data_IF_576332088364
#
_entry.id   IF_576332088364
#
_cell.length_a   1.000
_cell.length_b   1.000
_cell.length_c   1.000
_cell.angle_alpha   90.00
_cell.angle_beta   90.00
_cell.angle_gamma   90.00
#
_symmetry.space_group_name_H-M   'P 1'
#
loop_
_entity.id
_entity.type
_entity.pdbx_description
1 polymer ?
#
# COMPACT_ATOMS: atom_id res chain seq x y z
N UNK A 1 -74.25 -11.33 42.10
CA UNK A 1 -75.47 -11.10 41.25
C UNK A 1 -75.42 -11.75 39.60
N UNK A 2 -75.65 -13.19 39.64
CA UNK A 2 -75.15 -13.86 38.41
C UNK A 2 -74.01 -14.63 37.77
N UNK A 3 -73.89 -16.04 38.69
CA UNK A 3 -74.00 -17.36 37.36
C UNK A 3 -73.25 -17.83 36.58
N UNK A 4 -72.26 -18.45 36.37
CA UNK A 4 -71.97 -19.75 36.74
C UNK A 4 -72.08 -20.62 35.62
N UNK A 5 -71.23 -21.38 34.86
CA UNK A 5 -71.85 -22.88 34.63
C UNK A 5 -71.06 -23.22 32.76
N UNK A 6 -70.19 -24.11 32.26
CA UNK A 6 -70.49 -25.58 32.54
C UNK A 6 -69.21 -25.79 31.27
N UNK A 7 -68.30 -26.83 31.67
CA UNK A 7 -67.83 -27.58 31.02
C UNK A 7 -66.31 -28.30 30.68
N UNK A 8 -66.24 -29.10 31.92
CA UNK A 8 -66.31 -30.13 31.76
C UNK A 8 -65.41 -31.18 31.26
N UNK A 9 -64.01 -31.75 31.34
CA UNK A 9 -63.35 -33.26 30.67
C UNK A 9 -62.17 -33.72 30.82
N UNK A 10 -62.38 -34.49 31.48
CA UNK A 10 -61.36 -36.18 31.88
C UNK A 10 -60.26 -35.91 32.03
N UNK A 11 -59.59 -36.28 33.05
CA UNK A 11 -58.67 -37.15 33.41
C UNK A 11 -57.63 -38.37 32.49
N UNK A 12 -56.69 -37.98 31.87
CA UNK A 12 -55.37 -39.24 32.10
C UNK A 12 -54.12 -38.74 32.39
N UNK A 13 -53.45 -39.79 33.22
CA UNK A 13 -51.66 -38.95 33.62
C UNK A 13 -50.57 -39.62 32.79
N UNK A 14 -49.48 -38.66 32.42
CA UNK A 14 -48.40 -39.73 31.98
C UNK A 14 -47.59 -39.46 31.14
N UNK A 15 -46.40 -38.95 31.65
CA UNK A 15 -45.09 -39.15 31.18
C UNK A 15 -44.10 -38.54 31.13
N UNK A 16 -43.32 -38.62 32.44
CA UNK A 16 -42.14 -37.97 32.71
C UNK A 16 -40.98 -37.89 31.42
N UNK A 17 -40.51 -37.28 30.97
CA UNK A 17 -39.53 -37.20 29.49
C UNK A 17 -38.22 -36.53 30.70
N UNK A 18 -37.32 -37.38 30.65
CA UNK A 18 -36.32 -36.74 31.34
C UNK A 18 -35.26 -35.71 29.91
N UNK A 19 -34.92 -34.48 30.68
CA UNK A 19 -34.26 -33.60 29.12
C UNK A 19 -32.91 -33.98 29.53
N UNK A 20 -32.24 -35.03 28.76
CA UNK A 20 -30.74 -35.13 28.83
C UNK A 20 -30.18 -34.01 28.13
N UNK A 21 -29.60 -32.88 28.75
CA UNK A 21 -28.74 -31.75 28.64
C UNK A 21 -27.38 -32.71 27.72
N UNK A 22 -27.66 -32.94 26.36
CA UNK A 22 -25.83 -33.15 25.64
C UNK A 22 -25.35 -31.96 25.98
N UNK A 23 -24.12 -31.34 26.26
CA UNK A 23 -23.32 -30.28 26.34
C UNK A 23 -23.25 -30.64 24.60
N UNK A 24 -23.27 -30.32 23.93
CA UNK A 24 -22.37 -29.72 22.48
C UNK A 24 -20.93 -29.20 22.91
N UNK A 25 -19.97 -29.85 23.04
CA UNK A 25 -19.00 -29.20 23.01
C UNK A 25 -18.50 -28.84 21.65
N UNK A 26 -18.65 -27.06 22.13
CA UNK A 26 -18.44 -26.40 21.19
C UNK A 26 -16.61 -26.81 20.43
N UNK A 27 -16.24 -26.52 19.31
CA UNK A 27 -14.63 -26.95 19.13
C UNK A 27 -14.34 -25.15 19.39
N UNK A 28 -13.51 -25.22 20.65
CA UNK A 28 -12.62 -24.12 20.75
C UNK A 28 -11.98 -24.01 19.53
N UNK A 29 -11.68 -23.10 18.63
CA UNK A 29 -10.99 -22.85 17.74
C UNK A 29 -9.27 -23.30 18.27
N UNK A 30 -8.37 -24.17 17.87
CA UNK A 30 -6.80 -24.34 18.00
C UNK A 30 -6.23 -23.06 17.99
N UNK A 31 -5.95 -22.26 18.74
CA UNK A 31 -4.53 -20.91 18.78
C UNK A 31 -4.08 -21.32 17.94
N UNK A 32 -3.59 -20.52 16.71
CA UNK A 32 -2.47 -20.73 15.93
C UNK A 32 -1.43 -20.37 16.86
N UNK A 33 -0.06 -21.53 17.32
CA UNK A 33 0.54 -21.58 17.55
C UNK A 33 1.46 -19.83 17.00
N UNK A 34 1.58 -19.33 18.12
CA UNK A 34 2.50 -17.85 17.93
C UNK A 34 4.10 -18.44 17.27
N UNK A 35 4.47 -18.36 15.97
CA UNK A 35 5.80 -18.43 15.94
C UNK A 35 6.87 -16.84 15.71
N UNK A 36 7.71 -17.10 16.42
CA UNK A 36 8.48 -15.66 16.08
C UNK A 36 8.67 -15.57 14.40
N UNK A 37 8.39 -13.96 14.14
CA UNK A 37 8.61 -13.21 13.37
C UNK A 37 10.20 -12.90 13.32
N UNK A 38 10.45 -12.70 11.71
CA UNK A 38 11.14 -12.43 11.15
C UNK A 38 11.48 -11.13 10.54
N UNK A 39 12.37 -10.18 10.83
CA UNK A 39 11.62 -9.04 9.58
C UNK A 39 13.18 -8.57 9.21
N UNK A 40 13.28 -8.84 8.06
CA UNK A 40 14.39 -8.32 7.22
C UNK A 40 14.35 -7.00 6.52
N UNK A 41 15.07 -5.68 7.10
CA UNK A 41 15.23 -4.60 6.18
C UNK A 41 13.67 -4.27 6.29
N UNK A 42 12.88 -4.96 7.25
CA UNK A 42 11.08 -4.30 7.38
C UNK A 42 10.49 -5.37 6.54
N UNK A 43 10.87 -6.15 5.95
CA UNK A 43 10.23 -7.20 5.48
C UNK A 43 10.08 -8.64 5.94
N UNK A 44 8.93 -9.39 5.61
CA UNK A 44 9.01 -10.43 6.48
C UNK A 44 9.70 -11.62 5.68
N UNK A 45 10.24 -12.72 6.65
CA UNK A 45 11.37 -13.42 6.26
C UNK A 45 10.56 -14.81 6.37
N UNK A 46 9.79 -15.15 5.42
CA UNK A 46 8.78 -16.49 5.60
C UNK A 46 9.95 -18.01 5.65
N UNK A 47 10.12 -18.82 6.59
CA UNK A 47 10.82 -19.96 6.72
C UNK A 47 10.01 -21.21 6.29
N UNK A 48 10.42 -21.85 5.85
CA UNK A 48 9.54 -23.33 5.53
C UNK A 48 9.89 -24.69 6.59
N UNK A 49 10.99 -23.74 7.39
CA UNK A 49 10.40 -24.55 9.14
C UNK A 49 10.42 -23.20 9.71
N UNK A 50 9.41 -23.29 11.01
CA UNK A 50 9.25 -22.09 11.45
C UNK A 50 10.55 -21.64 12.29
N UNK A 51 11.11 -20.36 12.47
CA UNK A 51 11.80 -20.00 13.79
C UNK A 51 11.45 -20.76 15.19
N UNK A 52 12.42 -21.16 15.69
CA UNK A 52 12.45 -21.89 17.30
C UNK A 52 13.28 -20.45 18.27
N UNK A 53 12.75 -20.51 19.46
CA UNK A 53 13.25 -20.18 20.55
C UNK A 53 13.91 -21.49 22.05
N UNK A 54 15.07 -21.12 21.16
CA UNK A 54 16.15 -22.66 22.16
C UNK A 54 16.64 -21.80 22.61
N UNK A 55 17.59 -22.16 24.55
CA UNK A 55 18.29 -21.03 25.26
C UNK A 55 18.17 -19.69 25.34
N UNK A 56 16.71 -19.56 25.40
CA UNK A 56 16.53 -17.84 25.38
C UNK A 56 17.54 -17.06 23.49
N UNK A 57 17.55 -17.53 23.25
CA UNK A 57 17.82 -17.24 21.45
C UNK A 57 16.97 -17.59 20.17
N UNK A 58 17.09 -17.09 19.34
CA UNK A 58 15.75 -17.40 18.14
C UNK A 58 16.80 -18.20 17.20
N UNK A 59 16.52 -19.51 16.78
CA UNK A 59 17.28 -19.60 15.57
C UNK A 59 16.38 -20.05 14.90
N UNK A 60 16.97 -20.09 13.48
CA UNK A 60 16.52 -20.01 12.22
C UNK A 60 17.53 -21.06 11.16
N UNK A 61 16.68 -21.38 10.34
CA UNK A 61 16.88 -22.24 8.85
C UNK A 61 18.33 -21.56 8.68
N UNK A 62 19.60 -21.80 8.46
CA UNK A 62 20.56 -20.82 7.36
C UNK A 62 20.40 -20.67 6.33
N UNK A 63 19.95 -21.83 5.93
CA UNK A 63 20.24 -21.16 4.18
C UNK A 63 19.37 -20.78 3.79
N UNK A 64 17.94 -19.96 4.27
CA UNK A 64 17.04 -19.09 3.97
C UNK A 64 17.46 -17.63 4.25
N UNK A 65 18.16 -17.77 6.00
CA UNK A 65 18.74 -16.12 6.34
C UNK A 65 20.02 -15.87 5.58
N UNK A 66 20.45 -16.59 5.18
CA UNK A 66 22.10 -16.58 4.20
C UNK A 66 21.89 -15.49 2.94
N UNK A 67 20.99 -16.54 2.41
CA UNK A 67 20.40 -15.68 0.79
C UNK A 67 19.55 -14.57 1.06
N UNK A 68 19.10 -14.52 2.14
CA UNK A 68 17.87 -13.02 2.41
C UNK A 68 19.11 -12.24 2.67
N UNK A 69 20.50 -12.38 3.20
CA UNK A 69 21.27 -10.94 3.67
C UNK A 69 22.31 -11.13 3.03
N UNK A 70 22.23 -11.85 1.52
CA UNK A 70 23.34 -12.00 0.64
C UNK A 70 24.30 -12.22 1.09
N UNK A 71 24.54 -13.36 2.01
CA UNK A 71 25.67 -14.36 1.81
C UNK A 71 25.51 -15.65 1.36
N UNK A 72 26.59 -15.92 0.61
CA UNK A 72 26.98 -17.49 0.09
C UNK A 72 27.22 -18.82 0.97
N UNK A 73 26.57 -20.13 0.58
CA UNK A 73 26.59 -20.56 2.06
C UNK A 73 27.46 -21.78 0.90
N UNK A 74 28.26 -22.79 1.94
CA UNK A 74 28.19 -24.24 1.53
C UNK A 74 27.56 -24.74 2.67
N UNK A 75 27.50 -26.19 2.97
CA UNK A 75 27.34 -27.00 3.62
C UNK A 75 28.15 -28.09 3.74
N UNK A 76 29.03 -29.07 4.66
CA UNK A 76 29.37 -30.14 4.39
C UNK A 76 29.04 -30.80 5.37
N UNK A 77 28.34 -32.10 5.15
CA UNK A 77 27.69 -33.30 5.61
C UNK A 77 28.24 -34.03 6.27
N UNK A 78 29.47 -34.21 5.80
CA UNK A 78 30.47 -35.15 6.65
C UNK A 78 30.80 -34.79 7.94
N UNK A 79 31.00 -33.02 8.06
CA UNK A 79 31.40 -32.69 9.24
C UNK A 79 30.26 -31.64 10.00
N UNK A 80 29.01 -31.75 9.32
CA UNK A 80 27.79 -31.04 9.83
C UNK A 80 28.72 -29.48 9.86
N UNK A 81 29.23 -29.07 8.77
CA UNK A 81 29.43 -28.05 8.56
C UNK A 81 29.44 -26.77 7.91
N UNK A 82 28.83 -25.50 8.28
CA UNK A 82 27.94 -24.46 7.65
C UNK A 82 29.19 -23.85 7.29
N UNK A 83 29.62 -23.07 6.11
CA UNK A 83 30.29 -22.21 5.55
C UNK A 83 29.84 -20.97 4.66
N UNK A 84 29.78 -19.86 5.85
CA UNK A 84 28.58 -18.11 4.58
C UNK A 84 30.03 -17.74 4.62
N UNK A 85 29.86 -17.09 3.70
CA UNK A 85 30.38 -15.63 2.81
C UNK A 85 29.68 -14.84 2.38
N UNK A 86 29.88 -13.65 2.46
CA UNK A 86 29.67 -12.13 1.93
C UNK A 86 31.01 -11.06 2.37
N UNK A 87 31.37 -10.86 1.36
CA UNK A 87 32.32 -10.08 0.47
C UNK A 87 33.58 -10.35 1.18
N UNK A 88 34.46 -9.80 2.29
CA UNK A 88 35.61 -10.00 3.16
C UNK A 88 35.01 -10.86 3.99
N UNK A 89 33.85 -11.17 4.48
CA UNK A 89 33.47 -12.04 5.71
C UNK A 89 33.62 -13.64 5.60
N UNK A 90 33.78 -14.18 6.44
CA UNK A 90 33.81 -15.68 6.31
C UNK A 90 33.37 -15.82 7.95
N UNK A 91 32.13 -16.86 7.72
CA UNK A 91 31.56 -17.46 9.09
C UNK A 91 31.46 -19.04 9.01
N UNK A 92 32.05 -19.36 10.16
CA UNK A 92 32.02 -21.14 10.32
C UNK A 92 31.30 -21.64 11.07
N UNK A 93 30.33 -22.12 11.42
CA UNK A 93 29.70 -22.88 12.92
C UNK A 93 29.52 -24.41 12.45
N UNK A 94 29.87 -25.03 13.41
CA UNK A 94 29.07 -26.42 13.19
C UNK A 94 28.26 -26.67 14.34
N UNK A 95 27.23 -27.98 13.74
CA UNK A 95 26.19 -28.09 14.41
C UNK A 95 26.82 -29.36 16.01
N UNK A 96 25.94 -28.69 16.87
CA UNK A 96 26.06 -28.64 18.06
C UNK A 96 27.56 -28.44 18.87
N UNK A 97 28.23 -27.59 17.94
CA UNK A 97 29.34 -27.21 18.63
C UNK A 97 28.76 -25.27 19.05
N UNK A 98 29.11 -24.75 20.37
CA UNK A 98 29.16 -23.53 20.83
C UNK A 98 30.41 -22.69 20.20
N UNK A 99 31.13 -22.94 19.53
CA UNK A 99 32.27 -22.06 18.90
C UNK A 99 31.89 -22.18 17.31
N UNK A 100 31.97 -20.96 17.19
CA UNK A 100 31.59 -20.34 15.62
C UNK A 100 33.52 -20.22 15.04
N UNK A 101 33.58 -19.91 13.79
CA UNK A 101 34.62 -18.82 13.51
C UNK A 101 34.06 -17.48 12.61
N UNK A 102 34.79 -16.32 12.99
CA UNK A 102 34.50 -15.12 12.40
C UNK A 102 35.88 -14.64 11.52
N UNK A 103 36.42 -14.75 10.25
CA UNK A 103 37.43 -14.83 9.40
C UNK A 103 38.94 -15.45 10.45
N UNK A 104 38.54 -16.46 10.70
CA UNK A 104 39.25 -17.73 11.37
C UNK A 104 39.60 -17.20 12.86
N UNK A 105 38.83 -16.29 13.35
CA UNK A 105 38.86 -15.88 14.89
C UNK A 105 37.83 -17.02 15.53
N UNK A 106 38.25 -17.65 16.46
CA UNK A 106 37.05 -18.21 17.35
C UNK A 106 36.32 -17.08 18.17
N UNK A 107 34.90 -17.71 18.05
CA UNK A 107 34.14 -16.82 18.88
C UNK A 107 32.76 -17.76 19.71
N UNK A 108 32.65 -17.26 20.87
CA UNK A 108 31.93 -18.57 21.72
C UNK A 108 30.26 -18.20 21.24
N UNK A 109 29.47 -18.79 20.84
CA UNK A 109 27.85 -19.07 20.91
C UNK A 109 27.15 -18.83 21.93
N UNK A 110 25.93 -18.32 21.91
CA UNK A 110 25.09 -18.55 23.10
C UNK A 110 24.35 -19.90 23.25
N UNK A 111 23.89 -20.21 21.99
CA UNK A 111 23.87 -21.51 21.70
C UNK A 111 24.01 -22.29 20.31
N UNK A 112 24.20 -23.38 20.30
CA UNK A 112 25.30 -23.80 19.21
C UNK A 112 23.75 -24.34 18.30
N UNK A 113 24.38 -24.22 16.88
CA UNK A 113 23.33 -24.88 15.40
C UNK A 113 22.63 -25.99 15.83
N UNK A 114 21.55 -26.29 15.82
CA UNK A 114 20.62 -27.35 15.59
C UNK A 114 20.16 -28.11 14.53
N UNK A 115 20.05 -29.13 14.36
CA UNK A 115 18.99 -29.96 13.11
C UNK A 115 17.71 -30.10 13.70
N UNK A 116 16.39 -29.94 13.32
CA UNK A 116 15.34 -30.04 13.30
C UNK A 116 14.61 -30.12 11.87
N UNK A 117 13.54 -31.22 11.34
CA UNK A 117 12.96 -31.59 10.38
C UNK A 117 13.44 -31.44 9.35
N UNK A 118 15.16 -31.89 9.42
CA UNK A 118 16.02 -31.90 8.48
C UNK A 118 16.68 -30.59 7.87
N UNK A 119 16.67 -29.47 8.39
CA UNK A 119 16.91 -28.45 8.42
C UNK A 119 18.01 -27.64 9.61
N UNK A 120 19.08 -27.38 9.50
CA UNK A 120 19.98 -26.75 10.01
C UNK A 120 19.61 -25.38 10.35
N UNK A 121 19.42 -25.34 11.74
CA UNK A 121 19.04 -24.12 12.41
C UNK A 121 20.00 -23.56 13.06
N UNK A 122 20.85 -21.88 12.84
CA UNK A 122 22.06 -21.43 13.45
C UNK A 122 20.59 -20.03 14.14
N UNK A 123 21.92 -19.34 15.35
CA UNK A 123 21.52 -18.40 16.46
C UNK A 123 21.35 -17.15 14.83
N UNK A 124 20.10 -16.90 15.15
CA UNK A 124 19.97 -15.33 14.32
C UNK A 124 21.28 -14.38 14.41
N UNK A 125 20.85 -14.06 15.31
CA UNK A 125 21.54 -12.60 16.27
C UNK A 125 22.95 -12.74 15.95
N UNK A 126 23.79 -13.56 16.29
CA UNK A 126 25.18 -14.32 15.59
C UNK A 126 25.30 -13.97 14.48
N UNK A 127 24.51 -14.82 13.37
CA UNK A 127 25.09 -15.18 12.62
C UNK A 127 24.97 -14.07 11.56
N UNK A 128 23.80 -13.12 11.59
CA UNK A 128 23.26 -12.10 10.94
C UNK A 128 24.30 -10.33 11.45
N UNK A 129 24.75 -10.21 12.72
CA UNK A 129 25.64 -9.73 13.43
C UNK A 129 27.41 -9.23 12.95
N UNK A 130 27.46 -10.96 12.69
CA UNK A 130 28.86 -11.58 12.23
C UNK A 130 28.69 -10.75 10.14
N UNK A 131 27.74 -10.52 9.55
CA UNK A 131 27.39 -9.82 8.41
C UNK A 131 27.42 -8.31 8.41
N UNK A 132 27.23 -8.22 9.57
CA UNK A 132 27.38 -6.36 10.10
C UNK A 132 26.54 -6.09 10.15
N UNK A 133 25.31 -6.78 10.64
CA UNK A 133 23.88 -6.35 10.57
C UNK A 133 23.18 -5.90 11.70
N UNK A 134 22.40 -5.24 12.14
CA UNK A 134 21.66 -5.11 13.81
C UNK A 134 20.74 -5.77 13.89
N UNK A 135 20.52 -6.04 15.00
CA UNK A 135 19.22 -7.10 15.20
C UNK A 135 18.57 -6.20 16.57
N UNK A 136 17.41 -6.02 16.32
CA UNK A 136 16.47 -6.10 17.73
C UNK A 136 15.58 -6.58 17.65
N UNK A 137 14.52 -7.10 18.94
CA UNK A 137 13.10 -7.89 19.61
C UNK A 137 12.22 -6.85 19.96
N UNK A 138 11.06 -6.99 19.63
CA UNK A 138 9.86 -6.57 19.88
C UNK A 138 9.44 -7.60 20.58
N UNK A 139 8.86 -7.12 22.16
CA UNK A 139 7.99 -8.27 23.11
C UNK A 139 6.60 -8.62 22.47
N UNK A 140 6.06 -7.53 22.53
CA UNK A 140 4.34 -7.37 22.20
C UNK A 140 4.17 -8.62 20.39
N UNK A 141 4.87 -8.62 20.09
CA UNK A 141 4.48 -9.45 18.66
C UNK A 141 5.78 -10.67 18.06
N UNK A 142 6.65 -11.09 19.30
CA UNK A 142 7.60 -11.93 19.37
C UNK A 142 8.32 -11.94 17.71
N UNK A 143 9.18 -10.51 17.83
CA UNK A 143 8.99 -10.14 16.56
C UNK A 143 10.61 -9.75 16.30
N UNK A 144 11.66 -10.74 15.30
CA UNK A 144 13.05 -10.39 15.26
C UNK A 144 13.10 -9.30 14.07
N UNK A 145 13.82 -8.30 14.74
CA UNK A 145 14.19 -6.90 13.53
C UNK A 145 15.46 -6.97 13.25
N UNK A 146 15.87 -7.71 11.82
CA UNK A 146 17.60 -7.51 11.41
C UNK A 146 17.28 -6.41 10.20
N UNK A 147 18.26 -5.70 10.76
CA UNK A 147 18.63 -3.87 9.60
C UNK A 147 20.22 -4.56 9.11
N UNK A 148 20.35 -4.63 7.74
CA UNK A 148 21.53 -4.99 7.51
C UNK A 148 21.99 -3.53 6.72
N UNK A 149 21.38 -2.37 7.03
CA UNK A 149 22.06 -1.16 6.61
C UNK A 149 21.50 -0.65 4.84
N UNK A 150 20.92 -2.23 4.24
CA UNK A 150 20.44 -1.68 2.68
C UNK A 150 18.85 -1.58 2.87
N UNK A 151 19.04 -0.13 2.26
CA UNK A 151 17.55 0.45 1.73
C UNK A 151 16.62 -0.51 0.90
N UNK A 152 15.78 -1.19 1.08
CA UNK A 152 14.74 -2.00 0.25
C UNK A 152 14.92 -1.19 -1.00
N UNK A 153 14.38 -2.10 -1.98
CA UNK A 153 13.28 -1.13 -3.40
C UNK A 153 12.19 -1.29 -3.37
N UNK A 154 11.50 -0.34 -3.59
CA UNK A 154 10.15 -0.20 -3.48
C UNK A 154 9.37 0.52 -4.76
N UNK A 155 8.67 0.30 -5.05
CA UNK A 155 7.51 0.94 -6.27
C UNK A 155 7.46 2.39 -6.40
N UNK A 156 7.92 3.15 -7.05
CA UNK A 156 7.33 4.66 -7.01
C UNK A 156 6.54 4.67 -8.39
N UNK A 157 5.45 4.97 -8.66
CA UNK A 157 4.14 5.56 -9.48
C UNK A 157 3.92 7.21 -9.57
N UNK A 158 4.62 7.88 -10.18
CA UNK A 158 4.21 9.32 -10.30
C UNK A 158 2.81 9.74 -11.34
N UNK A 159 1.73 9.93 -10.83
CA UNK A 159 0.64 10.07 -11.59
C UNK A 159 0.77 11.81 -12.17
N UNK A 160 1.09 11.64 -13.65
CA UNK A 160 1.38 13.09 -14.56
C UNK A 160 0.48 13.46 -15.06
N UNK A 161 0.18 14.76 -14.59
CA UNK A 161 -1.01 15.34 -15.34
C UNK A 161 -0.59 17.12 -15.32
N UNK A 162 -1.30 17.67 -15.90
CA UNK A 162 -1.51 18.79 -16.27
C UNK A 162 -0.95 20.01 -15.42
N UNK A 163 0.67 20.44 -16.27
CA UNK A 163 1.64 21.36 -15.62
C UNK A 163 2.76 20.45 -14.67
N UNK A 164 2.73 19.18 -14.84
CA UNK A 164 3.61 18.13 -14.04
C UNK A 164 5.35 18.09 -15.09
N UNK A 165 5.05 18.46 -16.22
CA UNK A 165 6.47 18.51 -16.76
C UNK A 165 7.80 18.65 -16.08
N UNK A 166 7.55 19.71 -15.45
CA UNK A 166 8.77 20.34 -14.76
C UNK A 166 9.56 19.65 -13.38
N UNK A 167 8.54 18.61 -12.88
CA UNK A 167 8.44 18.20 -11.67
C UNK A 167 9.16 16.44 -12.57
N UNK A 168 8.63 15.76 -13.35
CA UNK A 168 8.48 14.69 -14.23
C UNK A 168 10.24 15.07 -14.56
N UNK A 169 10.61 16.31 -15.56
CA UNK A 169 11.89 16.12 -15.71
C UNK A 169 13.30 16.24 -14.75
N UNK A 170 12.82 16.75 -13.73
CA UNK A 170 13.73 16.66 -12.17
C UNK A 170 13.60 14.94 -11.72
N UNK A 171 12.84 14.04 -11.78
CA UNK A 171 12.69 13.41 -10.80
C UNK A 171 12.03 11.93 -11.46
N UNK A 172 12.45 11.55 -13.11
CA UNK A 172 12.21 10.82 -13.53
C UNK A 172 12.92 9.46 -13.44
N UNK A 173 13.86 10.03 -13.00
CA UNK A 173 15.42 8.81 -12.47
C UNK A 173 14.88 8.11 -11.13
N UNK A 174 14.08 8.94 -10.46
CA UNK A 174 13.58 8.61 -8.63
C UNK A 174 12.29 8.22 -8.76
N UNK A 175 11.86 7.56 -10.17
CA UNK A 175 10.20 6.74 -10.04
C UNK A 175 10.54 5.40 -10.77
N UNK A 176 10.02 4.67 -10.55
CA UNK A 176 9.36 2.89 -11.12
C UNK A 176 8.53 3.39 -12.86
N UNK A 177 7.57 4.13 -12.14
CA UNK A 177 6.45 3.93 -13.73
C UNK A 177 5.60 5.70 -13.54
N UNK A 178 5.31 6.22 -14.58
CA UNK A 178 4.23 7.37 -14.66
C UNK A 178 3.28 6.55 -15.06
N UNK A 179 1.59 7.42 -14.59
CA UNK A 179 0.56 6.86 -15.62
C UNK A 179 0.53 8.51 -15.90
N UNK A 180 0.68 8.53 -17.23
CA UNK A 180 0.93 9.58 -18.45
C UNK A 180 -0.21 9.64 -19.27
N UNK A 181 -1.04 10.73 -19.70
CA UNK A 181 -1.80 11.48 -20.67
C UNK A 181 -3.13 10.59 -20.19
N UNK A 182 -4.24 11.20 -20.06
CA UNK A 182 -5.46 11.20 -19.26
C UNK A 182 -6.57 10.68 -20.15
N UNK A 183 -7.22 9.54 -20.28
CA UNK A 183 -8.16 9.86 -21.10
C UNK A 183 -9.83 9.59 -19.78
N UNK A 184 -10.85 9.58 -20.71
CA UNK A 184 -12.31 9.45 -20.07
C UNK A 184 -13.12 8.71 -20.69
N UNK A 185 -14.11 8.56 -20.31
CA UNK A 185 -15.54 8.67 -21.65
C UNK A 185 -16.35 9.87 -21.55
N UNK A 186 -16.42 9.90 -23.10
CA UNK A 186 -17.37 10.56 -23.63
C UNK A 186 -18.80 9.95 -23.20
N UNK A 187 -19.76 11.00 -24.37
CA UNK A 187 -21.09 11.23 -23.34
C UNK A 187 -22.13 9.85 -24.35
N UNK A 188 -21.41 8.55 -25.23
CA UNK A 188 -21.46 7.61 -26.22
C UNK A 188 -20.68 6.55 -24.98
N UNK A 189 -20.05 6.88 -24.11
CA UNK A 189 -19.20 5.48 -23.51
C UNK A 189 -17.81 5.34 -24.49
N UNK A 190 -17.24 6.13 -24.76
CA UNK A 190 -16.27 5.77 -25.83
C UNK A 190 -14.78 6.46 -25.40
N UNK A 191 -13.54 5.66 -24.88
CA UNK A 191 -12.11 6.42 -24.81
C UNK A 191 -12.12 7.66 -25.58
N UNK A 192 -11.83 8.57 -25.22
CA UNK A 192 -11.61 9.91 -25.55
C UNK A 192 -10.78 10.46 -24.61
N UNK A 193 -9.74 11.42 -25.30
CA UNK A 193 -8.23 12.24 -24.89
C UNK A 193 -9.43 13.89 -24.59
N UNK A 194 -10.20 14.20 -25.33
CA UNK A 194 -10.79 15.09 -25.29
C UNK A 194 -11.70 15.60 -23.99
N UNK A 195 -11.24 15.89 -23.08
CA UNK A 195 -11.66 15.97 -22.01
C UNK A 195 -12.68 18.02 -21.47
N UNK A 196 -14.05 17.39 -21.72
CA UNK A 196 -14.90 18.89 -21.56
C UNK A 196 -14.89 19.10 -20.09
N UNK A 197 -14.42 19.42 -19.07
CA UNK A 197 -14.41 18.99 -17.79
C UNK A 197 -14.38 20.47 -16.92
N UNK A 198 -15.12 20.52 -15.90
CA UNK A 198 -14.67 21.39 -14.53
C UNK A 198 -13.40 21.49 -13.92
N UNK A 199 -12.83 20.01 -14.02
CA UNK A 199 -11.41 19.96 -13.51
C UNK A 199 -10.14 20.75 -13.97
N UNK A 200 -10.15 21.24 -15.14
CA UNK A 200 -9.36 21.51 -15.90
C UNK A 200 -8.06 20.49 -16.67
N UNK A 201 -8.88 19.38 -16.42
CA UNK A 201 -8.00 18.07 -16.71
C UNK A 201 -7.77 18.41 -19.08
N UNK A 202 -6.67 18.72 -18.93
CA UNK A 202 -6.14 18.43 -20.59
C UNK A 202 -5.07 17.49 -20.88
N UNK A 203 -5.36 16.98 -21.76
CA UNK A 203 -3.89 16.49 -22.31
C UNK A 203 -3.06 17.19 -22.02
N UNK A 204 -1.28 16.79 -21.10
CA UNK A 204 -0.91 17.40 -20.66
C UNK A 204 0.38 18.53 -21.60
N UNK A 205 0.89 19.32 -21.56
CA UNK A 205 1.32 19.92 -22.06
C UNK A 205 3.22 19.07 -22.09
N UNK A 206 3.87 18.71 -22.90
CA UNK A 206 5.00 17.89 -23.38
C UNK A 206 4.69 16.62 -22.87
N UNK A 207 3.40 15.85 -22.30
CA UNK A 207 3.49 14.37 -22.44
C UNK A 207 4.42 13.52 -23.58
N UNK A 208 4.25 13.82 -25.17
CA UNK A 208 5.14 12.99 -25.49
C UNK A 208 6.85 13.02 -25.11
N UNK A 209 7.30 13.62 -24.74
CA UNK A 209 8.72 13.85 -24.75
C UNK A 209 8.79 13.06 -23.34
N UNK A 210 7.59 13.27 -22.39
CA UNK A 210 7.38 12.36 -21.04
C UNK A 210 7.32 10.89 -21.62
N UNK A 211 6.56 10.34 -22.21
CA UNK A 211 6.81 9.09 -23.00
C UNK A 211 7.88 8.80 -23.51
N UNK A 212 8.44 9.14 -24.25
CA UNK A 212 9.47 8.72 -25.12
C UNK A 212 10.87 8.87 -23.80
N UNK A 213 11.13 9.65 -22.80
CA UNK A 213 11.70 9.75 -22.06
C UNK A 213 11.96 8.78 -21.19
N UNK A 214 10.69 8.65 -20.99
CA UNK A 214 9.94 7.24 -20.36
C UNK A 214 10.45 5.97 -20.46
N UNK A 215 10.47 5.47 -21.58
CA UNK A 215 10.81 4.49 -22.69
C UNK A 215 12.77 3.99 -22.80
N UNK A 216 12.86 5.19 -23.09
CA UNK A 216 14.25 5.22 -22.63
C UNK A 216 15.13 4.97 -21.56
N UNK A 217 15.01 5.37 -20.75
CA UNK A 217 15.10 5.49 -19.39
C UNK A 217 14.65 4.19 -18.33
N UNK A 218 13.75 3.73 -18.85
CA UNK A 218 13.23 2.08 -18.78
C UNK A 218 12.30 2.43 -17.38
N UNK A 219 11.25 3.34 -17.32
CA UNK A 219 10.51 3.77 -16.63
C UNK A 219 9.02 3.29 -17.34
N UNK A 220 8.48 2.41 -17.28
CA UNK A 220 6.76 1.76 -17.44
C UNK A 220 6.18 2.92 -17.34
N UNK A 221 5.35 2.67 -18.46
CA UNK A 221 4.14 4.04 -18.90
C UNK A 221 2.94 3.62 -18.77
N UNK A 222 1.77 3.72 -18.02
CA UNK A 222 0.49 3.45 -18.13
C UNK A 222 -0.13 4.41 -18.50
N UNK A 223 -1.27 3.69 -19.96
CA UNK A 223 -2.66 4.71 -19.80
C UNK A 223 -3.32 5.35 -18.35
N UNK A 224 -3.92 6.39 -18.29
CA UNK A 224 -4.80 6.36 -17.30
C UNK A 224 -5.89 6.54 -17.88
N UNK A 225 -6.91 6.03 -17.57
CA UNK A 225 -8.22 5.97 -17.73
C UNK A 225 -9.08 6.42 -16.77
N UNK A 226 -9.76 7.53 -16.79
CA UNK A 226 -10.52 8.14 -15.33
C UNK A 226 -11.57 8.63 -15.92
N UNK A 227 -13.19 8.46 -14.90
CA UNK A 227 -14.16 8.75 -15.21
C UNK A 227 -14.68 8.58 -13.61
N UNK A 228 -15.67 9.98 -13.46
CA UNK A 228 -16.17 10.00 -11.91
C UNK A 228 -17.35 10.22 -12.26
N UNK A 229 -17.75 10.17 -13.09
CA UNK A 229 -19.60 10.65 -13.52
C UNK A 229 -20.16 9.14 -13.46
N UNK A 230 -20.72 8.66 -11.71
CA UNK A 230 -21.49 7.61 -12.46
C UNK A 230 -22.23 6.88 -13.14
N UNK A 231 -23.30 7.57 -13.81
CA UNK A 231 -23.87 7.45 -14.57
C UNK A 231 -23.51 7.10 -16.14
N UNK A 232 -22.42 7.68 -16.43
CA UNK A 232 -21.97 7.36 -17.70
C UNK A 232 -21.06 5.85 -17.21
N UNK A 233 -20.33 5.64 -16.21
CA UNK A 233 -19.88 4.30 -15.20
C UNK A 233 -20.80 2.97 -15.37
N UNK A 234 -21.77 3.70 -15.10
CA UNK A 234 -23.61 2.64 -15.13
C UNK A 234 -23.56 2.43 -16.81
N UNK A 235 -23.61 3.32 -17.68
CA UNK A 235 -23.91 2.72 -18.90
C UNK A 235 -22.96 2.31 -19.95
N UNK A 236 -21.88 2.62 -19.40
CA UNK A 236 -20.41 1.38 -19.84
C UNK A 236 -20.37 0.36 -19.21
N UNK A 237 -20.82 0.19 -17.90
CA UNK A 237 -21.06 -1.13 -17.67
C UNK A 237 -22.04 -2.28 -17.91
N UNK A 238 -22.97 -1.36 -18.13
CA UNK A 238 -24.71 -2.10 -18.55
C UNK A 238 -24.63 -3.35 -19.19
N UNK A 239 -24.17 -3.70 -20.23
CA UNK A 239 -24.13 -4.42 -20.81
C UNK A 239 -22.88 -5.65 -21.17
N UNK A 240 -22.90 -6.64 -21.32
CA UNK A 240 -21.71 -7.27 -21.74
C UNK A 240 -20.93 -7.19 -23.27
N UNK A 241 -21.73 -6.53 -24.30
CA UNK A 241 -21.40 -5.81 -25.45
C UNK A 241 -20.93 -4.40 -25.57
N UNK A 242 -21.29 -3.81 -24.42
CA UNK A 242 -20.45 -2.06 -23.98
C UNK A 242 -18.91 -2.62 -23.18
N UNK A 243 -19.09 -3.64 -22.15
CA UNK A 243 -17.71 -3.99 -21.55
C UNK A 243 -17.17 -4.28 -22.39
N UNK A 244 -17.31 -5.11 -23.71
CA UNK A 244 -16.30 -5.66 -24.53
C UNK A 244 -15.71 -4.70 -25.45
N UNK A 245 -16.71 -3.47 -25.76
CA UNK A 245 -16.25 -2.67 -26.47
C UNK A 245 -15.44 -1.52 -25.81
N UNK A 246 -15.37 -1.24 -23.99
CA UNK A 246 -14.86 -0.58 -23.84
C UNK A 246 -13.05 -1.43 -23.66
N UNK A 247 -13.02 -2.81 -23.24
CA UNK A 247 -11.59 -3.42 -23.34
C UNK A 247 -11.56 -3.22 -24.62
N UNK A 248 -11.69 -3.33 -25.92
CA UNK A 248 -10.86 -3.13 -27.12
C UNK A 248 -10.57 -1.48 -27.83
N UNK A 249 -11.80 -0.53 -27.40
CA UNK A 249 -10.86 0.69 -27.25
C UNK A 249 -10.00 0.91 -26.41
N UNK A 250 -9.75 -0.05 -25.04
CA UNK A 250 -7.98 0.15 -24.47
C UNK A 250 -7.33 -0.14 -24.82
N UNK A 251 -7.27 -1.42 -25.23
CA UNK A 251 -6.71 -1.75 -25.84
C UNK A 251 -5.88 -1.61 -26.66
N UNK A 252 -6.73 -0.90 -27.99
CA UNK A 252 -6.52 0.20 -29.63
C UNK A 252 -5.41 1.21 -28.91
N UNK A 253 -5.68 1.79 -27.70
CA UNK A 253 -5.04 3.03 -27.43
C UNK A 253 -3.45 2.32 -26.37
N UNK A 254 -3.53 1.52 -25.84
CA UNK A 254 -2.53 0.84 -25.14
C UNK A 254 -1.56 0.56 -26.23
N UNK A 255 -2.00 -0.60 -27.35
CA UNK A 255 -1.10 -0.49 -28.50
C UNK A 255 -0.68 0.59 -29.04
N UNK A 256 -1.35 1.39 -29.99
CA UNK A 256 -1.06 3.09 -30.74
C UNK A 256 -0.68 3.81 -29.71
N UNK A 257 -0.26 3.97 -28.24
CA UNK A 257 0.44 4.80 -27.83
C UNK A 257 2.08 3.78 -27.03
N UNK A 258 1.73 2.50 -27.13
CA UNK A 258 3.04 1.44 -26.86
C UNK A 258 3.00 2.07 -25.31
N UNK A 259 1.84 1.94 -24.14
CA UNK A 259 1.67 1.78 -23.14
C UNK A 259 2.28 0.59 -22.39
N UNK A 260 2.58 0.53 -21.54
CA UNK A 260 2.61 -1.46 -20.64
C UNK A 260 2.22 -1.70 -20.03
N UNK A 261 0.78 -0.57 -20.00
CA UNK A 261 -0.78 -1.32 -19.31
C UNK A 261 -1.76 -0.20 -19.51
N UNK A 262 -2.73 0.19 -18.41
CA UNK A 262 -3.31 0.89 -17.86
C UNK A 262 -3.62 0.41 -16.63
N UNK A 263 -3.80 1.91 -16.39
CA UNK A 263 -4.21 2.11 -15.02
C UNK A 263 -5.81 3.03 -14.50
N UNK A 264 -6.83 2.05 -14.54
CA UNK A 264 -7.74 2.42 -14.22
C UNK A 264 -8.62 2.88 -13.40
N UNK A 265 -9.27 4.45 -13.09
CA UNK A 265 -9.49 5.21 -12.35
C UNK A 265 -11.25 5.64 -12.63
N UNK A 266 -11.37 4.61 -12.09
CA UNK A 266 -12.81 4.63 -12.45
C UNK A 266 -13.64 5.23 -10.95
N UNK A 267 -13.97 6.00 -10.49
CA UNK A 267 -14.57 6.89 -9.11
C UNK A 267 -16.30 6.90 -9.25
N UNK A 268 -16.83 7.15 -8.10
CA UNK A 268 -18.27 7.18 -7.78
C UNK A 268 -18.91 6.10 -7.97
N UNK A 269 -18.35 4.79 -8.34
CA UNK A 269 -19.17 3.93 -8.61
C UNK A 269 -20.23 3.38 -7.67
N UNK A 270 -21.35 2.58 -8.50
CA UNK A 270 -22.58 2.91 -7.77
C UNK A 270 -22.57 1.44 -7.11
N UNK A 271 -22.93 1.23 -6.24
CA UNK A 271 -23.29 -0.13 -5.64
C UNK A 271 -23.21 -1.42 -6.55
N UNK A 272 -24.73 -0.96 -7.06
CA UNK A 272 -25.44 -2.27 -8.08
C UNK A 272 -24.55 -2.38 -9.09
N UNK A 273 -23.41 -1.50 -9.22
CA UNK A 273 -22.82 -2.11 -10.45
C UNK A 273 -21.33 -3.02 -10.19
N UNK A 274 -21.44 -2.92 -8.76
CA UNK A 274 -20.59 -3.96 -8.65
C UNK A 274 -20.16 -5.19 -9.60
N UNK A 275 -20.81 -5.91 -10.10
CA UNK A 275 -20.24 -7.28 -10.66
C UNK A 275 -20.18 -6.88 -11.98
N UNK A 276 -21.01 -6.09 -12.28
CA UNK A 276 -20.47 -5.23 -13.63
C UNK A 276 -19.03 -4.97 -13.74
N UNK A 277 -19.00 -4.49 -12.79
CA UNK A 277 -17.36 -3.80 -12.80
C UNK A 277 -16.40 -4.75 -12.95
N UNK A 278 -16.36 -6.04 -12.04
CA UNK A 278 -15.82 -6.81 -11.57
C UNK A 278 -15.91 -7.73 -12.99
N UNK A 279 -16.36 -8.36 -13.70
CA UNK A 279 -17.20 -8.76 -15.21
C UNK A 279 -15.99 -8.17 -16.16
N UNK A 280 -16.04 -6.97 -16.14
CA UNK A 280 -15.07 -5.63 -16.84
C UNK A 280 -13.87 -5.58 -16.33
N UNK A 281 -13.57 -5.51 -15.52
CA UNK A 281 -12.12 -5.73 -14.79
C UNK A 281 -11.09 -7.47 -15.70
N UNK A 282 -12.29 -8.47 -14.80
CA UNK A 282 -11.69 -9.42 -15.60
C UNK A 282 -11.64 -9.58 -16.67
N UNK A 283 -12.32 -9.07 -17.71
CA UNK A 283 -12.10 -9.71 -19.43
C UNK A 283 -11.00 -8.45 -19.34
N UNK A 284 -10.73 -7.03 -19.07
CA UNK A 284 -9.57 -6.29 -19.22
C UNK A 284 -8.40 -7.54 -18.58
N UNK A 285 -8.17 -7.44 -17.70
CA UNK A 285 -6.87 -8.40 -17.49
C UNK A 285 -6.94 -9.39 -18.42
N UNK A 286 -7.72 -10.29 -18.48
CA UNK A 286 -7.20 -11.15 -19.46
C UNK A 286 -6.83 -10.85 -21.18
N UNK A 287 -7.19 -9.86 -21.63
CA UNK A 287 -7.09 -9.09 -22.72
C UNK A 287 -5.74 -8.27 -22.88
N UNK A 288 -5.30 -7.71 -21.39
CA UNK A 288 -4.67 -6.77 -21.65
C UNK A 288 -2.80 -7.95 -21.43
N UNK A 289 -3.07 -9.02 -20.31
CA UNK A 289 -2.20 -10.21 -20.31
C UNK A 289 -1.87 -10.80 -21.32
N UNK A 290 -2.29 -11.23 -22.14
CA UNK A 290 -2.52 -12.10 -23.21
C UNK A 290 -1.66 -11.13 -24.41
N UNK A 291 -1.85 -9.76 -24.07
CA UNK A 291 -0.98 -8.40 -25.04
C UNK A 291 0.80 -8.50 -23.95
N UNK A 292 0.62 -9.26 -23.26
CA UNK A 292 1.82 -8.65 -22.46
C UNK A 292 1.69 -7.13 -21.76
N UNK A 293 0.40 -6.78 -21.23
CA UNK A 293 0.68 -5.67 -20.76
C UNK A 293 -0.21 -5.45 -19.48
N UNK A 294 0.22 -4.91 -18.13
CA UNK A 294 -0.46 -4.78 -16.90
C UNK A 294 -1.67 -4.28 -16.69
N UNK A 295 -2.47 -4.66 -15.79
CA UNK A 295 -3.59 -4.05 -15.57
C UNK A 295 -3.55 -3.39 -13.91
N UNK A 296 -3.89 -2.28 -13.98
CA UNK A 296 -3.56 -1.46 -12.42
C UNK A 296 -5.00 -0.56 -12.04
N UNK A 297 -5.59 -0.04 -10.43
CA UNK A 297 -6.54 0.16 -10.29
C UNK A 297 -6.01 0.70 -9.64
N UNK A 298 -6.83 2.44 -9.35
CA UNK A 298 -6.61 3.17 -8.68
C UNK A 298 -8.09 2.79 -8.00
N UNK A 299 -8.11 2.45 -6.36
CA UNK A 299 -9.04 2.32 -5.56
C UNK A 299 -9.67 3.45 -4.58
N UNK A 300 -10.83 3.77 -4.07
CA UNK A 300 -11.16 4.47 -3.00
C UNK A 300 -11.19 3.48 -2.11
N UNK A 301 -11.22 4.25 -0.49
CA UNK A 301 -10.36 3.59 0.22
C UNK A 301 -11.83 3.28 0.87
N UNK A 302 -11.48 1.62 2.15
CA UNK A 302 -12.37 1.50 2.97
C UNK A 302 -11.55 1.16 3.92
N UNK A 303 -12.25 0.86 5.39
CA UNK A 303 -12.10 0.46 6.17
C UNK A 303 -12.70 -0.71 6.98
N UNK A 304 -12.16 -1.73 8.12
CA UNK A 304 -13.13 -2.36 8.51
C UNK A 304 -14.23 -1.88 9.26
N UNK A 305 -14.16 -0.38 9.60
CA UNK A 305 -15.47 -0.10 10.25
C UNK A 305 -16.02 0.74 9.22
N UNK A 306 -15.58 1.31 8.49
CA UNK A 306 -16.45 1.94 6.83
C UNK A 306 -16.34 1.36 5.74
N UNK A 307 -17.12 1.22 4.92
CA UNK A 307 -17.24 1.03 3.85
C UNK A 307 -18.39 2.02 2.67
N UNK A 308 -17.50 2.85 2.87
CA UNK A 308 -18.03 4.17 1.51
C UNK A 308 -18.58 4.08 0.57
N UNK A 309 -17.81 2.71 -0.02
CA UNK A 309 -17.57 2.41 -1.98
C UNK A 309 -17.97 0.82 -1.88
N UNK A 310 -19.04 0.23 -1.75
CA UNK A 310 -19.36 -0.86 -1.93
C UNK A 310 -19.45 -1.42 -2.91
N UNK A 311 -19.48 -0.57 -4.37
CA UNK A 311 -19.29 -1.08 -5.68
C UNK A 311 -17.93 -1.70 -5.67
N UNK A 312 -16.99 -1.59 -4.89
CA UNK A 312 -15.53 -2.11 -5.37
C UNK A 312 -14.90 -3.01 -4.45
N UNK A 313 -14.83 -4.08 -5.02
CA UNK A 313 -15.27 -5.57 -4.55
C UNK A 313 -12.98 -5.68 -4.63
N UNK A 314 -12.98 -5.56 -3.53
CA UNK A 314 -11.17 -5.58 -3.45
C UNK A 314 -10.57 -6.86 -3.33
N UNK A 315 -11.18 -8.39 -3.20
CA UNK A 315 -11.11 -9.30 -3.26
C UNK A 315 -10.75 -9.70 -4.73
N UNK A 316 -12.06 -9.67 -5.48
CA UNK A 316 -11.96 -9.81 -7.27
C UNK A 316 -11.27 -8.52 -7.59
N UNK A 317 -11.37 -7.31 -7.47
CA UNK A 317 -10.24 -6.29 -8.36
C UNK A 317 -9.16 -6.83 -8.18
N UNK A 318 -8.50 -6.98 -6.60
CA UNK A 318 -7.29 -7.48 -6.53
C UNK A 318 -6.70 -8.71 -6.83
N UNK A 319 -7.30 -9.68 -7.61
CA UNK A 319 -7.13 -10.65 -8.07
C UNK A 319 -7.21 -10.29 -9.49
N UNK A 320 -7.15 -9.87 -9.86
CA UNK A 320 -7.43 -9.23 -11.67
C UNK A 320 -6.69 -8.13 -11.72
N UNK A 321 -6.00 -7.28 -11.10
CA UNK A 321 -5.16 -6.40 -11.59
C UNK A 321 -3.73 -6.82 -11.11
N UNK A 322 -2.81 -6.13 -11.78
CA UNK A 322 -1.19 -6.70 -11.02
C UNK A 322 -1.02 -5.92 -9.77
N UNK A 323 -1.51 -4.75 -9.60
CA UNK A 323 -1.45 -4.31 -8.44
C UNK A 323 -2.61 -3.10 -8.22
N UNK A 324 -3.01 -2.57 -7.10
CA UNK A 324 -4.05 -1.65 -7.09
C UNK A 324 -3.05 -0.08 -6.61
N UNK A 325 -3.45 1.08 -6.40
CA UNK A 325 -3.14 2.25 -6.03
C UNK A 325 -4.27 2.28 -5.12
N UNK A 326 -4.19 2.66 -3.69
CA UNK A 326 -5.05 3.32 -2.54
C UNK A 326 -5.10 4.54 -2.21
N UNK A 327 -6.29 4.75 -2.67
CA UNK A 327 -6.17 6.84 -2.61
C UNK A 327 -6.57 7.31 -1.09
N UNK A 328 -5.82 6.80 -0.35
CA UNK A 328 -5.64 7.15 1.05
C UNK A 328 -5.36 8.55 1.24
N UNK A 329 -6.04 9.24 0.73
CA UNK A 329 -6.31 10.91 1.32
C UNK A 329 -7.51 11.44 1.08
N UNK A 330 -8.11 12.41 1.33
CA UNK A 330 -9.46 12.80 1.40
C UNK A 330 -10.59 12.67 2.41
N UNK A 331 -10.09 11.80 3.63
CA UNK A 331 -10.55 10.82 4.51
C UNK A 331 -11.88 11.90 4.35
N UNK A 332 -12.13 13.34 4.68
CA UNK A 332 -13.53 13.88 5.02
C UNK A 332 -12.84 15.87 4.75
N UNK A 333 -13.17 16.07 3.28
CA UNK A 333 -12.47 16.89 2.85
C UNK A 333 -13.77 18.15 2.97
N UNK A 334 -15.26 17.95 3.77
CA UNK A 334 -15.73 18.99 3.64
C UNK A 334 -15.44 19.44 5.62
N UNK A 335 -14.28 19.08 6.28
CA UNK A 335 -13.87 19.44 7.88
C UNK A 335 -12.91 19.63 7.66
N UNK A 336 -11.77 20.81 8.90
CA UNK A 336 -11.16 20.98 8.98
C UNK A 336 -10.31 19.89 9.40
N UNK A 337 -9.73 19.04 9.12
CA UNK A 337 -9.63 17.81 9.90
C UNK A 337 -8.26 16.96 9.36
N UNK A 338 -7.17 16.22 9.93
CA UNK A 338 -6.30 15.22 9.32
C UNK A 338 -7.12 14.54 8.36
N UNK A 339 -6.60 15.11 7.19
CA UNK A 339 -6.78 13.81 5.71
C UNK A 339 -6.61 12.98 5.20
N UNK A 340 -5.34 12.67 5.45
CA UNK A 340 -4.59 11.49 4.81
C UNK A 340 -3.57 11.41 6.27
N UNK A 341 -3.57 11.48 8.04
CA UNK A 341 -3.64 10.90 8.44
C UNK A 341 -3.08 9.58 9.10
N UNK A 342 -1.55 8.92 9.37
CA UNK A 342 -0.98 7.98 9.64
C UNK A 342 -2.00 7.04 10.33
N UNK A 343 -2.79 7.38 11.35
CA UNK A 343 -3.39 6.57 12.04
C UNK A 343 -4.77 5.89 11.36
N UNK A 344 -5.36 6.89 10.68
CA UNK A 344 -6.19 6.31 9.85
C UNK A 344 -5.71 5.46 8.13
N UNK A 345 -4.29 6.25 7.99
CA UNK A 345 -3.72 5.39 7.00
C UNK A 345 -3.43 4.42 6.86
N UNK A 346 -3.23 3.87 8.10
CA UNK A 346 -3.03 2.16 8.85
C UNK A 346 -4.08 1.08 8.88
N UNK A 347 -5.37 1.89 9.20
CA UNK A 347 -6.41 1.23 9.10
C UNK A 347 -7.24 0.90 7.67
N UNK A 348 -6.78 2.00 7.06
CA UNK A 348 -7.10 1.16 5.12
C UNK A 348 -6.08 0.61 4.35
N UNK A 349 -5.01 0.71 4.91
CA UNK A 349 -3.68 -0.68 5.01
C UNK A 349 -4.01 -1.62 4.89
N UNK A 350 -4.48 -1.66 6.40
CA UNK A 350 -5.08 -3.28 7.35
C UNK A 350 -5.88 -4.01 6.62
N UNK A 351 -7.22 -3.16 6.11
CA UNK A 351 -8.66 -3.45 5.57
C UNK A 351 -7.67 -3.90 3.90
N UNK A 352 -7.24 -2.93 3.35
CA UNK A 352 -6.59 -3.96 2.12
C UNK A 352 -5.83 -4.72 2.06
N UNK A 353 -4.39 -5.43 2.89
CA UNK A 353 -4.19 -6.35 2.92
C UNK A 353 -4.52 -7.75 3.43
N UNK A 354 -5.56 -7.52 4.06
CA UNK A 354 -6.66 -8.40 4.30
C UNK A 354 -7.58 -9.24 3.63
N UNK A 355 -7.60 -8.42 2.21
CA UNK A 355 -8.25 -9.26 0.97
C UNK A 355 -7.12 -9.08 -0.53
N UNK A 356 -6.11 -8.27 -0.28
CA UNK A 356 -5.26 -8.20 -1.30
C UNK A 356 -3.89 -8.61 -1.02
N UNK A 357 -3.00 -9.47 -2.01
CA UNK A 357 -1.76 -9.86 -1.48
C UNK A 357 -0.90 -8.43 -1.26
N UNK A 358 -0.24 -8.59 -0.22
CA UNK A 358 0.70 -6.76 0.19
C UNK A 358 1.31 -6.52 -0.63
N UNK A 359 1.85 -7.39 -1.48
CA UNK A 359 2.74 -7.42 -2.65
C UNK A 359 2.09 -6.32 -3.96
N UNK A 360 1.16 -6.31 -4.08
CA UNK A 360 0.16 -5.95 -4.94
C UNK A 360 -0.51 -4.11 -4.83
N UNK A 361 -0.38 -3.97 -3.58
CA UNK A 361 -0.79 -2.74 -2.92
C UNK A 361 0.31 -1.63 -3.07
N UNK A 362 -0.32 -0.39 -3.72
CA UNK A 362 0.40 0.32 -3.78
C UNK A 362 -0.18 1.54 -2.90
N UNK A 363 0.62 2.60 -1.85
CA UNK A 363 -0.08 3.51 -0.93
C UNK A 363 0.02 4.79 -2.00
N UNK A 364 -1.34 5.33 -2.50
CA UNK A 364 -0.92 7.10 -3.02
C UNK A 364 -0.97 7.71 -1.60
N UNK A 365 0.18 8.66 -1.78
CA UNK A 365 0.46 9.66 -1.22
C UNK A 365 -0.21 11.32 -1.83
N UNK A 366 -1.50 11.99 -1.30
CA UNK A 366 -2.07 13.35 -1.80
C UNK A 366 -0.88 14.06 -1.19
N UNK A 367 -0.03 14.56 -1.84
CA UNK A 367 0.96 15.45 -1.18
C UNK A 367 0.03 17.22 -1.69
N UNK A 368 -0.34 17.60 -0.95
CA UNK A 368 -1.45 18.56 -0.68
C UNK A 368 -1.99 18.86 0.85
N UNK A 369 -2.59 19.64 1.06
CA UNK A 369 -3.19 19.86 2.05
C UNK A 369 -4.85 20.74 1.53
N UNK A 370 -5.49 21.22 2.80
CA UNK A 370 -6.57 22.23 2.14
C UNK A 370 -6.35 23.06 3.21
N UNK A 371 -7.13 24.40 3.33
CA UNK A 371 -7.27 25.87 3.91
C UNK A 371 -8.88 25.46 4.15
N UNK A 372 -9.57 25.66 4.79
CA UNK A 372 -11.11 26.07 5.28
C UNK A 372 -10.76 27.32 5.76
N UNK A 373 -11.94 28.60 5.21
CA UNK A 373 -11.95 29.48 5.96
C UNK A 373 -13.11 29.18 6.69
N UNK A 374 -13.84 30.66 7.54
CA UNK A 374 -15.21 30.82 8.38
C UNK A 374 -16.21 31.22 7.43
N UNK A 375 -15.51 31.51 6.18
CA UNK A 375 -17.14 32.04 5.41
C UNK A 375 -17.52 30.93 4.08
N UNK A 376 -16.85 29.48 4.82
CA UNK A 376 -17.21 28.35 3.88
C UNK A 376 -16.21 27.94 2.69
N UNK A 377 -15.29 28.98 2.63
CA UNK A 377 -14.63 29.15 1.16
C UNK A 377 -13.59 27.54 1.56
N UNK A 378 -12.76 26.90 0.59
CA UNK A 378 -12.34 25.85 1.05
C UNK A 378 -11.58 25.87 -0.53
N UNK A 379 -9.90 26.22 -0.14
CA UNK A 379 -8.39 25.79 -1.13
C UNK A 379 -7.62 24.89 -0.84
N UNK A 380 -7.04 24.44 -1.82
CA UNK A 380 -6.33 23.24 -2.06
C UNK A 380 -4.94 24.03 -1.51
N UNK A 381 -4.10 23.86 -0.94
CA UNK A 381 -2.62 24.31 0.06
C UNK A 381 -1.63 23.59 -0.48
N UNK A 382 -0.36 24.19 -0.98
CA UNK A 382 0.94 23.33 -1.50
C UNK A 382 1.55 24.00 -0.39
N UNK A 383 2.85 22.93 -0.44
CA UNK A 383 4.01 24.00 0.60
C UNK A 383 4.80 24.95 0.08
N UNK A 384 4.99 25.47 -1.43
CA UNK A 384 5.80 26.01 -1.78
C UNK A 384 5.05 26.32 -3.46
N UNK A 385 5.11 27.36 -4.05
CA UNK A 385 4.96 27.79 -5.33
C UNK A 385 6.22 27.03 -6.33
N UNK A 386 5.68 26.20 -7.16
CA UNK A 386 6.43 25.43 -7.77
C UNK A 386 6.20 25.37 -9.61
N UNK A 387 5.69 26.64 -10.12
CA UNK A 387 5.44 26.83 -11.33
C UNK A 387 4.22 27.01 -11.83
N UNK A 388 3.45 25.88 -10.96
CA UNK A 388 1.62 26.18 -11.39
C UNK A 388 0.92 27.27 -11.41
N UNK A 389 0.14 27.11 -12.02
CA UNK A 389 -0.83 28.43 -12.68
C UNK A 389 -2.02 28.00 -12.49
N UNK A 390 -2.20 26.69 -11.96
CA UNK A 390 -3.79 26.79 -11.60
C UNK A 390 -4.47 27.42 -10.63
N UNK A 391 -5.26 28.16 -10.94
CA UNK A 391 -6.79 29.01 -10.16
C UNK A 391 -6.70 28.17 -9.15
N UNK A 392 -6.92 29.33 -7.90
CA UNK A 392 -7.52 28.70 -6.36
C UNK A 392 -6.69 28.02 -5.57
N UNK A 393 -5.21 27.93 -6.28
CA UNK A 393 -4.28 27.46 -5.13
C UNK A 393 -3.76 28.00 -4.09
N UNK A 394 -3.36 27.74 -2.60
CA UNK A 394 -3.10 28.72 -2.18
C UNK A 394 -1.67 28.00 -1.31
N UNK A 395 -0.73 28.76 -1.11
CA UNK A 395 0.97 27.81 -0.45
C UNK A 395 1.47 28.90 0.50
N UNK A 396 1.54 27.82 1.27
CA UNK A 396 2.06 27.30 2.63
C UNK A 396 3.00 28.61 2.79
N UNK A 397 3.82 28.69 2.42
CA UNK A 397 5.16 29.85 2.69
C UNK A 397 4.73 31.18 2.64
N UNK A 398 3.80 31.07 1.63
CA UNK A 398 2.98 32.41 1.06
C UNK A 398 2.26 33.28 1.90
N UNK A 399 1.63 32.01 2.39
CA UNK A 399 0.54 32.49 4.06
C UNK A 399 1.18 33.01 4.82
N UNK A 400 2.55 32.40 5.12
CA UNK A 400 3.14 32.25 6.71
C UNK A 400 3.63 34.01 6.52
N UNK A 401 4.12 34.12 5.54
CA UNK A 401 4.99 35.45 4.83
C UNK A 401 3.60 36.85 5.03
N UNK A 402 2.42 36.14 4.77
CA UNK A 402 1.68 37.17 4.39
C UNK A 402 1.23 37.59 5.62
N UNK A 403 0.23 36.46 6.46
CA UNK A 403 -0.22 36.25 7.42
C UNK A 403 -0.07 35.89 8.80
N UNK A 404 0.98 35.49 8.47
CA UNK A 404 1.82 34.82 9.75
C UNK A 404 1.21 33.63 10.37
N UNK A 405 0.82 32.72 9.84
CA UNK A 405 0.71 31.27 9.28
C UNK A 405 1.73 30.34 10.29
N UNK A 406 1.56 29.84 10.92
CA UNK A 406 2.61 28.74 11.77
C UNK A 406 1.82 27.30 12.04
N UNK A 407 2.55 26.71 11.31
CA UNK A 407 2.20 25.14 11.28
C UNK A 407 2.49 24.62 12.30
N UNK A 408 1.82 23.50 12.80
CA UNK A 408 2.62 22.21 13.93
C UNK A 408 2.29 21.18 13.54
N UNK A 409 3.09 19.88 13.81
CA UNK A 409 3.38 18.97 13.55
C UNK A 409 1.61 18.30 14.53
N UNK A 410 0.86 17.85 13.85
CA UNK A 410 0.38 16.98 15.08
C UNK A 410 0.86 15.31 14.75
N UNK A 411 0.83 14.91 16.38
CA UNK A 411 1.36 14.02 16.87
C UNK A 411 1.04 12.55 16.30
N UNK A 412 -0.17 12.97 15.84
CA UNK A 412 -1.26 11.50 16.23
C UNK A 412 -1.41 11.13 14.47
N UNK A 413 -1.56 12.31 14.01
CA UNK A 413 -1.71 11.78 12.22
C UNK A 413 -0.65 11.83 11.62
N UNK A 414 0.39 12.84 12.41
CA UNK A 414 1.86 13.14 11.47
C UNK A 414 2.04 13.91 10.73
N UNK A 415 0.32 15.14 10.29
CA UNK A 415 0.25 15.64 9.55
C UNK A 415 0.70 17.22 10.37
N UNK A 416 0.93 18.32 9.21
CA UNK A 416 1.11 19.42 9.68
C UNK A 416 -0.34 20.35 9.65
N UNK A 417 -0.70 20.96 10.84
CA UNK A 417 -1.80 22.27 11.13
C UNK A 417 -1.58 23.22 11.47
N UNK A 418 -2.54 24.03 11.08
CA UNK A 418 -2.17 25.89 11.75
C UNK A 418 -3.74 26.48 11.29
N UNK A 419 -3.24 27.68 11.92
CA UNK A 419 -4.49 28.76 11.52
C UNK A 419 -3.24 30.33 11.30
N UNK A 420 -4.64 31.41 10.83
CA UNK A 420 -4.09 32.22 10.14
C UNK A 420 -5.70 33.51 10.41
N UNK A 421 -5.48 34.55 10.34
CA UNK A 421 -6.85 35.18 9.87
C UNK A 421 -6.27 36.38 8.60
N UNK A 422 -6.98 36.28 7.29
CA UNK A 422 -6.58 37.02 6.16
C UNK A 422 -7.28 38.26 6.86
N UNK A 423 -6.49 39.56 5.30
CA UNK A 423 -6.64 40.67 5.65
C UNK A 423 -8.00 40.93 5.64
N UNK A 424 -9.10 40.52 5.69
CA UNK A 424 -10.51 40.68 5.45
C UNK A 424 -11.04 40.52 6.68
N UNK A 425 -10.31 39.68 7.66
CA UNK A 425 -10.78 39.47 9.40
C UNK A 425 -11.10 37.70 8.58
N UNK A 426 -11.35 37.17 7.68
CA UNK A 426 -11.75 35.83 7.59
C UNK A 426 -10.92 35.10 8.14
N UNK A 427 -11.49 34.01 9.06
CA UNK A 427 -10.33 33.14 10.09
C UNK A 427 -10.29 31.53 9.05
N UNK A 428 -8.96 31.20 8.69
CA UNK A 428 -8.56 29.97 8.34
C UNK A 428 -7.84 28.97 9.07
N UNK A 429 -8.32 27.80 8.72
CA UNK A 429 -7.51 26.71 9.24
C UNK A 429 -6.73 25.67 8.39
N UNK A 430 -5.94 25.00 8.42
CA UNK A 430 -4.96 24.78 7.26
C UNK A 430 -4.73 22.90 8.01
N UNK A 431 -4.72 22.09 7.41
CA UNK A 431 -4.07 20.92 7.61
C UNK A 431 -3.62 20.24 5.77
N UNK A 432 -2.14 19.85 6.36
CA UNK A 432 -1.32 19.52 5.08
C UNK A 432 -0.77 17.85 4.76
N UNK A 433 0.03 17.66 4.24
CA UNK A 433 1.18 17.04 4.63
C UNK A 433 2.40 17.32 5.00
N UNK A 434 3.07 16.83 5.21
CA UNK A 434 4.94 17.01 6.10
C UNK A 434 5.49 15.96 5.94
N UNK A 435 6.52 16.47 6.39
CA UNK A 435 7.77 15.15 5.89
C UNK A 435 7.46 14.17 7.29
N UNK A 436 7.24 14.56 7.88
CA UNK A 436 6.48 13.39 9.06
C UNK A 436 5.67 12.91 8.67
N UNK A 437 4.63 12.74 8.14
CA UNK A 437 3.29 12.16 7.22
C UNK A 437 4.02 11.40 6.38
N UNK A 438 5.14 11.66 5.35
CA UNK A 438 5.29 11.22 4.41
C UNK A 438 6.52 9.98 4.83
N UNK A 439 7.20 10.68 5.69
CA UNK A 439 7.67 9.29 6.58
C UNK A 439 7.72 8.52 6.98
N UNK A 440 6.58 8.00 7.78
CA UNK A 440 5.32 7.68 8.22
C UNK A 440 5.04 6.72 7.21
N UNK A 441 4.21 7.49 6.64
CA UNK A 441 3.59 6.76 5.59
C UNK A 441 4.98 5.52 4.62
N UNK A 442 6.20 6.22 4.02
CA UNK A 442 6.90 5.14 3.32
C UNK A 442 7.34 4.23 4.59
N UNK A 443 7.60 4.29 6.13
CA UNK A 443 7.85 2.99 6.89
C UNK A 443 6.77 2.24 6.70
N UNK A 444 5.45 2.48 6.99
CA UNK A 444 4.19 1.78 7.26
C UNK A 444 4.71 0.73 5.71
N UNK A 445 5.02 0.91 4.17
CA UNK A 445 4.96 0.72 3.05
C UNK A 445 6.03 -0.38 3.22
N UNK A 446 6.96 -0.30 4.16
CA UNK A 446 8.10 -1.61 4.11
C UNK A 446 7.09 -2.00 5.38
N UNK A 447 6.88 -1.69 6.42
CA UNK A 447 6.70 -2.73 7.70
C UNK A 447 5.74 -3.51 7.11
N UNK A 448 4.49 -3.07 6.43
CA UNK A 448 3.24 -3.94 6.03
C UNK A 448 3.50 -4.97 4.44
N UNK A 449 5.13 -4.49 4.13
CA UNK A 449 5.59 -5.17 3.10
C UNK A 449 4.72 -4.83 1.78
N UNK A 450 4.31 -3.16 1.60
CA UNK A 450 3.46 -3.49 0.47
C UNK A 450 4.23 -3.18 -0.63
N UNK A 451 3.83 -2.90 -2.02
CA UNK A 451 4.48 -2.90 -3.05
C UNK A 451 5.39 -1.74 -3.38
N UNK A 452 4.68 -0.87 -2.96
CA UNK A 452 5.12 1.04 -2.88
C UNK A 452 4.50 1.92 -2.87
N UNK A 453 4.88 3.22 -2.81
CA UNK A 453 3.66 4.51 -2.79
C UNK A 453 3.38 5.02 -4.65
N UNK A 454 2.54 5.63 -4.61
CA UNK A 454 1.70 6.28 -5.76
C UNK A 454 1.81 7.80 -5.05
N UNK A 455 2.70 8.73 -6.17
CA UNK A 455 2.29 10.09 -6.09
C UNK A 455 1.21 11.00 -6.75
N UNK A 456 -0.02 11.50 -5.99
CA UNK A 456 -0.69 12.21 -6.14
C UNK A 456 -0.56 13.34 -5.88
N UNK A 457 0.45 14.76 -6.80
CA UNK A 457 0.43 13.82 -8.14
C UNK A 457 1.89 14.44 -8.28
N UNK A 458 2.25 14.24 -9.50
CA UNK A 458 3.65 15.18 -10.12
C UNK A 458 3.34 16.94 -10.62
N UNK A 459 3.89 17.46 -10.26
CA UNK A 459 3.49 18.82 -10.43
C UNK A 459 3.30 19.67 -8.75
N UNK A 460 3.24 18.66 -7.77
CA UNK A 460 2.76 19.62 -6.41
C UNK A 460 4.27 18.82 -5.28
N UNK A 461 4.92 18.09 -5.69
CA UNK A 461 6.32 17.60 -5.10
C UNK A 461 6.74 18.46 -5.21
N UNK A 462 8.06 18.19 -3.67
CA UNK A 462 9.21 19.16 -3.52
C UNK A 462 10.41 18.02 -3.67
N UNK A 463 11.34 18.57 -3.30
CA UNK A 463 12.62 18.22 -3.23
C UNK A 463 12.64 17.51 -1.78
N UNK A 464 12.37 18.38 -1.03
CA UNK A 464 12.17 17.79 0.38
C UNK A 464 11.28 16.03 0.77
N UNK A 465 10.38 16.18 -0.13
CA UNK A 465 9.43 15.16 -0.22
C UNK A 465 9.78 13.66 -0.80
N UNK A 466 10.79 13.93 -2.09
CA UNK A 466 11.45 13.21 -2.29
C UNK A 466 12.65 12.38 -1.81
N UNK A 467 13.43 13.60 -0.98
CA UNK A 467 14.51 13.21 -0.24
C UNK A 467 13.74 12.21 1.30
N UNK A 468 12.84 12.70 1.89
CA UNK A 468 12.05 11.58 3.02
C UNK A 468 11.92 10.39 2.09
N UNK A 469 11.21 10.43 1.17
CA UNK A 469 11.07 8.69 0.80
C UNK A 469 11.79 8.32 0.07
N UNK A 470 12.99 8.91 -0.78
CA UNK A 470 14.43 8.14 -0.96
C UNK A 470 15.32 7.85 0.29
N UNK A 471 15.10 8.63 1.50
CA UNK A 471 15.83 8.11 2.61
C UNK A 471 15.42 6.82 3.30
N UNK A 472 14.25 6.48 3.12
CA UNK A 472 13.76 5.32 3.26
C UNK A 472 14.03 4.15 2.30
N UNK A 473 13.65 4.22 1.35
CA UNK A 473 14.03 3.28 0.24
C UNK A 473 14.39 3.42 -0.93
N UNK A 474 15.00 2.98 -2.13
CA UNK A 474 15.18 2.70 -3.38
C UNK A 474 14.12 2.75 -4.17
N UNK A 475 13.97 3.26 -5.33
CA UNK A 475 12.74 3.22 -6.27
C UNK A 475 13.27 1.75 -7.10
N UNK A 476 12.37 0.77 -6.94
CA UNK A 476 12.99 -0.03 -7.68
C UNK A 476 12.72 -0.13 -9.67
N UNK A 477 13.39 -0.36 -10.23
CA UNK A 477 13.63 -0.21 -11.70
C UNK A 477 13.30 -1.66 -12.47
N UNK A 478 11.80 -1.66 -13.01
CA UNK A 478 11.16 -3.27 -13.44
C UNK A 478 11.17 -3.28 -15.13
#
# INVERSE_FOLDING_TARGET
MKFEKIFKGRFVPGILAALLLMLAAVPVPASAASYVKVMLNGQVLNFDVPPVIENNRTLVPFRKISEAIGATVNWDENTRTITAYKGDKTVILKVGNSTAYVNQNPVKLDAPPVMRKNRTLVPLRFFTEAFGAAVSWENSTDTVFIDTGEKLSKYILGYYYSQSYDDFMKNYDRMSSTAVKWYTLDDNGDVTDNYASPRWIKVPDGYEEVIKLSKEKGLKIFMLLFEMDGNKLQKVLSTMESRKRLVNQIMTVVEREGYDGVNIDFEFLKAQDKDKFNEFIKGLSEALHAGGKSLNLSLPVKTEKADWWPGYDYETLGKYSDFVVLMAYDKNPASPEPQSGIDWVEEVVDYAIARIPAEKVVLGIGYYGYDWASNGSKYTVLVTRNGTTIPGLLFADELKEKYGLKLTLDKKSGLAYGTYTDANGVFHQIWMESEASVDAKAKLVIRKGLKGIALWRLGYTTPSLWDTLLSNFKPAKE
#
